data_IF_565478365363
#
_entry.id   IF_565478365363
#
_cell.length_a   1.000
_cell.length_b   1.000
_cell.length_c   1.000
_cell.angle_alpha   90.00
_cell.angle_beta   90.00
_cell.angle_gamma   90.00
#
_symmetry.space_group_name_H-M   'P 1'
#
loop_
_entity.id
_entity.type
_entity.pdbx_description
1 polymer ?
#
# COMPACT_ATOMS: atom_id res chain seq x y z
N UNK A 1 64.61 13.59 27.69
CA UNK A 1 63.15 13.91 27.58
C UNK A 1 62.24 13.08 26.96
N UNK A 2 61.76 12.37 27.66
CA UNK A 2 61.13 10.88 27.56
C UNK A 2 60.67 10.25 26.31
N UNK A 3 60.72 9.09 25.57
CA UNK A 3 60.64 7.84 25.86
C UNK A 3 59.20 7.73 26.01
N UNK A 4 58.51 6.55 25.27
CA UNK A 4 59.43 5.16 24.75
C UNK A 4 58.31 4.68 23.84
N UNK A 5 58.30 4.23 22.69
CA UNK A 5 57.35 2.85 22.18
C UNK A 5 56.41 1.95 22.20
N UNK A 6 55.84 1.67 21.88
CA UNK A 6 54.75 0.49 21.29
C UNK A 6 54.16 -0.62 22.02
N UNK A 7 53.11 -1.09 22.06
CA UNK A 7 53.28 -2.11 22.13
C UNK A 7 51.72 -3.19 22.42
N UNK A 8 51.16 -3.97 21.56
CA UNK A 8 49.80 -5.26 22.11
C UNK A 8 49.68 -5.39 23.15
N UNK A 9 49.35 -5.69 24.63
CA UNK A 9 48.96 -7.39 25.08
C UNK A 9 47.26 -7.13 25.31
N UNK A 10 47.08 -8.88 25.24
CA UNK A 10 45.32 -9.06 25.33
C UNK A 10 45.61 -10.08 26.17
N UNK A 11 44.05 -10.37 26.81
CA UNK A 11 43.51 -11.61 27.78
C UNK A 11 43.79 -10.68 29.29
N UNK A 12 42.74 -10.90 30.06
CA UNK A 12 42.01 -12.02 30.17
C UNK A 12 40.44 -11.20 31.47
N UNK A 13 39.49 -12.19 31.14
CA UNK A 13 38.30 -12.42 32.35
C UNK A 13 38.76 -12.65 33.83
N UNK A 14 37.64 -12.39 34.55
CA UNK A 14 36.56 -11.76 34.91
C UNK A 14 36.24 -11.43 36.18
N UNK A 15 35.51 -10.49 36.93
CA UNK A 15 34.46 -10.97 38.09
C UNK A 15 33.78 -9.37 38.31
N UNK A 16 32.04 -10.04 38.02
CA UNK A 16 31.09 -9.76 38.82
C UNK A 16 31.41 -8.09 39.43
N UNK A 17 30.53 -6.92 38.45
CA UNK A 17 29.96 -6.13 39.70
C UNK A 17 28.80 -6.16 38.92
N UNK A 18 27.41 -5.68 39.72
CA UNK A 18 26.45 -5.50 39.22
C UNK A 18 26.36 -4.45 38.82
N UNK A 19 26.05 -4.18 37.24
CA UNK A 19 25.39 -3.04 36.36
C UNK A 19 24.11 -3.68 35.70
N UNK A 20 22.95 -3.68 37.05
CA UNK A 20 21.57 -3.54 36.21
C UNK A 20 21.68 -3.17 35.31
N UNK A 21 21.72 -3.69 33.92
CA UNK A 21 21.42 -3.66 32.31
C UNK A 21 19.75 -3.10 32.11
N UNK A 22 19.54 -1.93 32.26
CA UNK A 22 18.25 -1.70 32.33
C UNK A 22 18.27 -2.33 30.92
N UNK A 23 17.62 -2.93 30.65
CA UNK A 23 17.00 -3.46 29.37
C UNK A 23 15.94 -2.52 29.32
N UNK A 24 15.85 -1.21 28.89
CA UNK A 24 15.18 -0.86 28.29
C UNK A 24 14.59 -1.49 27.04
N UNK A 25 13.88 -2.55 27.54
CA UNK A 25 12.69 -2.55 26.17
C UNK A 25 12.60 -1.41 25.28
N UNK A 26 13.08 -1.93 24.05
CA UNK A 26 13.25 -0.94 23.18
C UNK A 26 11.97 -0.49 23.06
N UNK A 27 11.64 0.68 23.32
CA UNK A 27 10.45 1.23 22.68
C UNK A 27 10.20 0.99 21.64
N UNK A 28 9.26 -0.08 21.02
CA UNK A 28 8.85 -0.08 19.76
C UNK A 28 8.69 1.67 19.23
N UNK A 29 10.17 2.25 18.58
CA UNK A 29 9.70 3.43 18.54
C UNK A 29 9.22 3.22 17.00
N UNK A 30 7.53 3.75 16.64
CA UNK A 30 7.06 3.60 15.62
C UNK A 30 7.85 3.93 13.94
N UNK A 31 8.40 3.04 13.47
CA UNK A 31 9.59 3.48 12.23
C UNK A 31 9.10 4.42 11.87
N UNK A 32 10.11 5.93 11.82
CA UNK A 32 9.85 6.97 11.27
C UNK A 32 9.40 7.39 9.78
N UNK A 33 9.35 6.68 9.44
CA UNK A 33 8.34 6.11 8.18
C UNK A 33 6.85 5.88 7.99
N UNK A 34 6.99 5.77 9.48
CA UNK A 34 4.99 5.18 9.74
C UNK A 34 4.52 6.46 10.40
N UNK A 35 3.52 7.23 10.24
CA UNK A 35 2.93 7.66 10.64
C UNK A 35 0.91 7.83 11.01
N UNK A 36 0.16 7.94 11.96
CA UNK A 36 -1.24 7.67 11.53
C UNK A 36 -2.16 8.65 11.14
N UNK A 37 -2.77 8.99 10.17
CA UNK A 37 -3.99 9.71 9.36
C UNK A 37 -5.30 9.41 10.03
N UNK A 38 -5.98 10.82 10.38
CA UNK A 38 -7.35 11.19 10.64
C UNK A 38 -8.08 10.89 9.88
N UNK A 39 -9.53 10.20 9.78
CA UNK A 39 -9.96 10.54 8.41
C UNK A 39 -10.84 12.02 8.27
N UNK A 40 -11.06 11.99 7.45
CA UNK A 40 -12.42 13.69 6.94
C UNK A 40 -13.27 12.92 6.23
N UNK A 41 -14.08 12.84 6.92
CA UNK A 41 -15.90 12.77 6.23
C UNK A 41 -16.65 13.80 5.64
N UNK A 42 -17.19 13.74 3.88
CA UNK A 42 -17.48 14.18 3.33
C UNK A 42 -18.85 14.20 3.45
N UNK A 43 -19.38 15.41 4.82
CA UNK A 43 -20.99 15.58 4.82
C UNK A 43 -22.02 15.63 3.58
N UNK A 44 -20.91 16.63 2.99
CA UNK A 44 -22.15 17.11 1.86
C UNK A 44 -22.17 15.72 0.37
N UNK A 45 -21.59 14.65 0.75
CA UNK A 45 -21.97 13.43 -0.36
C UNK A 45 -23.27 13.01 -0.14
N UNK A 46 -23.66 13.23 0.99
CA UNK A 46 -25.15 12.11 0.82
C UNK A 46 -26.15 13.22 0.26
N UNK A 47 -26.09 14.54 0.25
CA UNK A 47 -26.92 14.99 -0.66
C UNK A 47 -26.87 14.62 -2.14
N UNK A 48 -25.62 14.07 -2.78
CA UNK A 48 -25.72 13.32 -3.78
C UNK A 48 -26.07 11.59 -4.23
N UNK A 49 -26.30 11.38 -2.99
CA UNK A 49 -26.20 9.76 -2.89
C UNK A 49 -25.30 9.20 -2.62
N UNK A 50 -24.15 9.72 -2.64
CA UNK A 50 -22.95 9.11 -2.18
C UNK A 50 -22.72 8.97 -0.86
N UNK A 51 -23.25 7.11 -0.10
CA UNK A 51 -23.41 6.66 1.01
C UNK A 51 -22.28 5.60 1.39
N UNK A 52 -21.96 5.20 2.29
CA UNK A 52 -21.67 3.45 2.46
C UNK A 52 -22.49 2.82 2.52
N UNK A 53 -22.20 1.40 2.79
CA UNK A 53 -22.71 0.15 2.95
C UNK A 53 -24.32 0.33 3.90
N UNK A 54 -23.69 1.28 5.11
CA UNK A 54 -24.67 1.45 6.18
C UNK A 54 -25.58 2.59 6.16
N UNK A 55 -24.97 3.39 4.59
CA UNK A 55 -26.07 4.67 4.56
C UNK A 55 -25.42 6.00 5.22
N UNK A 56 -24.01 5.82 5.73
CA UNK A 56 -23.24 7.06 6.74
C UNK A 56 -22.60 7.97 5.36
N UNK A 57 -21.88 9.22 5.36
CA UNK A 57 -20.94 9.50 4.75
C UNK A 57 -19.97 8.97 4.52
N UNK A 58 -19.32 8.45 2.81
CA UNK A 58 -17.78 8.31 2.90
C UNK A 58 -16.45 9.41 3.16
N UNK A 59 -15.42 8.81 3.85
CA UNK A 59 -14.38 9.43 3.71
C UNK A 59 -13.60 9.05 3.17
N UNK A 60 -12.04 10.18 3.32
CA UNK A 60 -10.91 10.00 3.41
C UNK A 60 -9.85 10.40 4.25
N UNK A 61 -8.51 9.79 3.60
CA UNK A 61 -7.68 10.53 4.59
C UNK A 61 -6.51 11.50 4.01
N UNK A 62 -6.10 11.98 3.99
CA UNK A 62 -5.68 13.23 3.40
C UNK A 62 -4.07 14.20 4.31
N UNK A 63 -2.99 14.38 3.21
CA UNK A 63 -1.95 14.88 4.32
C UNK A 63 -1.93 15.70 2.82
N UNK A 64 -1.17 16.79 2.94
CA UNK A 64 -0.81 18.41 2.48
C UNK A 64 0.44 18.30 1.78
N UNK A 65 0.87 18.06 0.52
CA UNK A 65 1.97 18.03 0.22
C UNK A 65 2.66 19.47 0.52
N UNK A 66 4.20 19.36 0.56
CA UNK A 66 5.13 20.73 0.57
C UNK A 66 6.37 21.02 -0.15
N UNK A 67 6.85 21.87 -0.22
CA UNK A 67 7.75 22.43 -1.16
C UNK A 67 7.15 22.34 -2.70
N UNK A 68 8.26 21.91 -3.26
CA UNK A 68 7.68 21.76 -4.35
C UNK A 68 7.01 20.47 -5.10
N UNK A 69 6.43 19.81 -4.29
CA UNK A 69 5.69 18.64 -3.90
C UNK A 69 4.15 19.11 -3.90
N UNK A 70 3.93 20.22 -3.65
CA UNK A 70 2.64 20.60 -3.59
C UNK A 70 1.43 20.66 -4.69
N UNK A 71 2.27 20.74 -5.92
CA UNK A 71 1.71 20.81 -6.99
C UNK A 71 1.56 19.31 -7.54
N UNK A 72 1.68 17.93 -6.73
CA UNK A 72 1.46 16.77 -7.35
C UNK A 72 1.26 15.92 -6.15
N UNK A 73 0.06 15.31 -6.77
CA UNK A 73 -0.80 13.87 -6.01
C UNK A 73 -0.36 12.53 -6.14
N UNK A 74 -0.45 11.90 -5.21
CA UNK A 74 -1.15 10.36 -4.81
C UNK A 74 -2.27 10.19 -4.00
N UNK A 75 -3.43 9.34 -5.14
CA UNK A 75 -4.87 8.94 -4.58
C UNK A 75 -5.00 7.74 -4.67
N UNK A 76 -4.74 7.46 -4.04
CA UNK A 76 -4.55 5.49 -3.13
C UNK A 76 -6.23 5.55 -3.23
N UNK A 77 -6.48 4.43 -3.60
CA UNK A 77 -8.13 3.26 -3.27
C UNK A 77 -7.40 2.50 -2.28
N UNK A 78 -8.37 2.65 -0.93
CA UNK A 78 -8.80 1.53 -0.15
C UNK A 78 -8.68 0.48 -1.32
N UNK A 79 -8.60 -0.73 -0.56
CA UNK A 79 -8.35 -2.17 -0.76
C UNK A 79 -9.18 -2.55 0.45
N UNK A 80 -10.03 -3.84 -0.03
CA UNK A 80 -10.49 -4.60 1.49
C UNK A 80 -11.28 -5.80 1.04
N UNK A 81 -11.16 -6.53 -0.37
CA UNK A 81 -12.05 -7.48 -0.90
C UNK A 81 -13.33 -6.95 -1.21
N UNK A 82 -14.36 -7.66 -1.44
CA UNK A 82 -15.24 -7.21 -1.31
C UNK A 82 -17.20 -8.36 -0.81
N UNK A 83 -17.84 -7.64 -0.49
CA UNK A 83 -18.91 -8.72 0.00
C UNK A 83 -19.89 -9.42 -1.25
N UNK A 84 -19.88 -10.57 -1.19
CA UNK A 84 -20.53 -11.70 -2.07
C UNK A 84 -21.54 -12.20 -1.94
N UNK A 85 -22.86 -11.48 -1.15
CA UNK A 85 -24.10 -11.21 -0.63
C UNK A 85 -24.45 -10.47 -0.06
N UNK A 86 -26.19 -10.52 0.32
CA UNK A 86 -26.68 -10.15 1.15
C UNK A 86 -26.47 -9.50 2.32
N UNK A 87 -26.50 -10.84 2.78
CA UNK A 87 -25.78 -11.24 4.11
C UNK A 87 -24.74 -10.74 4.48
N UNK A 88 -23.54 -10.98 3.89
CA UNK A 88 -22.24 -10.49 3.95
C UNK A 88 -22.28 -9.13 4.10
N UNK A 89 -22.46 -8.82 3.23
CA UNK A 89 -22.55 -6.64 2.73
C UNK A 89 -23.52 -6.58 4.02
N UNK A 90 -24.23 -7.23 4.77
CA UNK A 90 -24.87 -6.36 5.90
C UNK A 90 -24.13 -6.80 7.03
N UNK A 91 -23.08 -7.81 7.04
CA UNK A 91 -22.22 -7.96 8.40
C UNK A 91 -21.32 -7.02 8.21
N UNK A 92 -20.54 -6.51 7.14
CA UNK A 92 -19.52 -6.04 6.44
C UNK A 92 -20.29 -4.14 6.59
N UNK A 93 -21.40 -4.21 6.77
CA UNK A 93 -21.66 -2.55 7.00
C UNK A 93 -21.99 -1.90 8.55
N UNK A 94 -21.20 -3.15 9.37
CA UNK A 94 -21.45 -2.93 10.96
C UNK A 94 -19.95 -2.82 11.18
N UNK A 95 -18.86 -2.73 9.79
CA UNK A 95 -17.19 -2.57 9.98
C UNK A 95 -16.50 -1.45 9.68
N UNK A 96 -15.71 -1.19 9.88
CA UNK A 96 -14.87 -0.28 9.04
C UNK A 96 -14.85 -0.30 7.70
N UNK A 97 -15.18 -1.24 6.69
CA UNK A 97 -15.20 -1.61 5.60
C UNK A 97 -16.89 -1.74 5.04
N UNK A 98 -17.81 -1.30 6.09
CA UNK A 98 -19.14 -0.73 5.30
C UNK A 98 -19.66 0.56 6.13
N UNK A 99 -19.02 0.94 7.01
CA UNK A 99 -19.14 2.24 7.34
C UNK A 99 -18.07 3.38 7.77
N UNK A 100 -18.55 4.77 7.63
CA UNK A 100 -17.64 5.15 8.05
C UNK A 100 -17.48 5.66 9.65
N UNK A 101 -18.68 5.32 10.19
CA UNK A 101 -18.54 5.34 11.81
C UNK A 101 -17.91 4.96 12.46
N UNK A 102 -17.15 3.21 12.06
CA UNK A 102 -15.80 2.61 12.69
C UNK A 102 -14.87 2.78 12.38
N UNK A 103 -14.51 3.34 11.06
CA UNK A 103 -13.05 4.25 10.59
C UNK A 103 -11.81 4.67 11.81
N UNK A 104 -11.30 4.13 11.76
CA UNK A 104 -10.13 4.61 12.70
C UNK A 104 -9.13 5.42 11.76
N UNK A 105 -8.00 5.94 12.90
CA UNK A 105 -6.93 6.62 12.02
C UNK A 105 -5.86 5.09 11.40
N UNK A 106 -5.17 5.67 10.37
CA UNK A 106 -4.78 4.91 9.30
C UNK A 106 -3.49 5.16 9.27
N UNK A 107 -2.11 4.06 9.12
CA UNK A 107 -1.04 4.14 8.81
C UNK A 107 -0.44 4.31 7.51
N UNK A 108 0.07 5.79 6.85
CA UNK A 108 0.58 6.16 6.19
C UNK A 108 1.60 5.79 6.01
N UNK A 109 2.31 4.86 5.08
CA UNK A 109 3.45 4.14 5.15
C UNK A 109 4.19 3.82 3.33
N UNK A 110 4.98 3.34 3.19
CA UNK A 110 5.67 3.36 1.65
C UNK A 110 5.95 4.52 0.86
N UNK A 111 4.88 4.52 -0.27
CA UNK A 111 4.64 5.70 -0.67
C UNK A 111 4.25 7.12 -0.49
N UNK A 112 3.39 6.17 0.77
CA UNK A 112 2.69 7.58 1.64
C UNK A 112 3.89 8.17 2.96
N UNK A 113 4.64 7.55 2.75
CA UNK A 113 5.79 8.32 3.77
C UNK A 113 6.54 9.88 3.61
N UNK A 114 6.72 10.25 4.42
CA UNK A 114 7.22 11.85 4.14
C UNK A 114 8.37 11.72 4.45
N UNK A 115 9.31 10.66 4.93
CA UNK A 115 10.80 10.50 4.56
C UNK A 115 11.46 10.24 3.50
N UNK A 116 12.09 11.51 2.98
CA UNK A 116 12.86 11.06 2.07
C UNK A 116 13.57 10.09 1.82
N UNK A 117 14.41 9.03 2.66
CA UNK A 117 14.79 8.21 2.37
C UNK A 117 14.16 6.81 2.39
N UNK A 118 12.61 6.93 3.18
CA UNK A 118 11.87 5.34 2.69
C UNK A 118 10.96 5.88 1.34
N UNK A 119 10.90 7.14 0.51
CA UNK A 119 9.85 7.69 -0.31
C UNK A 119 10.86 8.58 -1.45
N UNK A 120 11.89 8.06 -1.91
CA UNK A 120 12.95 9.49 -2.38
C UNK A 120 11.97 10.38 -3.00
N UNK A 121 11.29 10.40 -4.10
CA UNK A 121 10.55 10.93 -5.24
C UNK A 121 9.22 11.27 -4.70
N UNK A 122 8.92 10.99 -4.08
CA UNK A 122 7.17 11.42 -3.86
C UNK A 122 7.21 12.08 -2.05
N UNK A 123 8.14 11.61 -1.87
CA UNK A 123 8.02 12.01 0.24
C UNK A 123 7.38 13.42 0.73
N UNK A 124 7.22 14.66 -0.53
CA UNK A 124 6.96 15.88 -0.33
C UNK A 124 5.51 16.10 -1.04
N UNK A 125 4.68 15.20 -2.12
CA UNK A 125 3.72 14.92 -2.49
C UNK A 125 2.38 15.34 -1.54
N UNK A 126 1.36 15.78 -1.88
CA UNK A 126 -0.31 15.80 -1.61
C UNK A 126 -0.25 13.87 -1.53
N UNK A 127 -0.88 13.57 -0.22
CA UNK A 127 -1.20 12.14 -0.30
C UNK A 127 -2.85 11.81 0.23
N UNK A 128 -3.10 11.48 -0.45
CA UNK A 128 -4.92 10.74 -0.50
C UNK A 128 -4.93 9.14 -0.09
N UNK A 129 -5.78 8.68 0.56
CA UNK A 129 -6.25 7.36 0.51
C UNK A 129 -7.73 7.50 0.80
N UNK A 130 -8.39 7.31 -0.14
CA UNK A 130 -9.86 7.30 -0.49
C UNK A 130 -10.22 6.19 0.41
N UNK A 131 -11.37 6.10 1.22
CA UNK A 131 -11.84 5.06 2.38
C UNK A 131 -12.94 4.76 2.07
N UNK A 132 -12.55 2.81 1.37
CA UNK A 132 -13.67 2.04 1.32
C UNK A 132 -14.38 1.43 2.33
N UNK A 133 -15.94 1.44 1.59
CA UNK A 133 -16.67 1.55 2.71
C UNK A 133 -17.99 1.09 1.47
N UNK A 134 -18.19 0.88 0.30
CA UNK A 134 -18.91 0.08 -0.41
C UNK A 134 -19.43 -1.07 -0.60
N UNK A 135 -18.61 -1.75 -0.34
CA UNK A 135 -18.12 -3.37 -0.31
C UNK A 135 -18.13 -3.98 -2.02
N UNK A 136 -17.76 -3.30 -3.24
CA UNK A 136 -18.20 -3.22 -4.76
C UNK A 136 -16.89 -2.81 -5.43
N UNK A 137 -15.65 -2.58 -4.66
CA UNK A 137 -14.76 -1.97 -5.26
C UNK A 137 -14.91 -0.74 -6.27
N UNK A 138 -15.64 0.19 -5.72
CA UNK A 138 -15.87 1.86 -5.66
C UNK A 138 -16.68 1.59 -7.29
N UNK A 139 -17.66 0.34 -7.93
CA UNK A 139 -17.79 0.03 -9.01
C UNK A 139 -19.37 0.10 -9.22
N UNK A 140 -20.37 0.05 -8.35
CA UNK A 140 -21.36 -0.31 -8.21
C UNK A 140 -22.35 1.46 -8.14
N UNK A 141 -23.32 1.13 -8.36
CA UNK A 141 -24.59 2.58 -8.29
C UNK A 141 -25.87 1.95 -8.15
N UNK A 142 -26.04 1.24 -7.21
CA UNK A 142 -27.68 1.02 -7.06
C UNK A 142 -28.79 2.37 -6.45
N UNK A 143 -29.95 2.64 -7.54
CA UNK A 143 -30.62 3.28 -7.02
C UNK A 143 -31.46 2.58 -5.77
N UNK A 144 -32.01 1.40 -5.87
CA UNK A 144 -32.71 0.55 -5.05
C UNK A 144 -32.76 0.37 -3.59
N UNK A 145 -32.72 0.97 -2.79
CA UNK A 145 -32.53 0.28 -1.67
C UNK A 145 -33.76 -0.32 -0.68
N UNK A 146 -33.15 -1.41 -0.45
CA UNK A 146 -33.70 -2.61 0.18
C UNK A 146 -34.86 -2.06 1.70
N UNK A 147 -35.63 -2.27 1.69
CA UNK A 147 -36.33 -2.18 3.09
C UNK A 147 -35.78 -2.69 4.29
N UNK A 148 -35.91 -4.27 3.63
CA UNK A 148 -35.31 -4.75 4.73
C UNK A 148 -33.96 -4.75 4.83
N UNK A 149 -33.32 -4.28 4.75
CA UNK A 149 -31.52 -4.96 4.70
C UNK A 149 -30.52 -3.23 4.92
N UNK A 150 -31.54 -2.17 4.43
CA UNK A 150 -31.16 -1.28 4.23
C UNK A 150 -29.80 -0.54 3.76
N UNK A 151 -29.14 -1.22 2.94
CA UNK A 151 -27.74 -1.23 2.12
C UNK A 151 -27.95 -0.54 1.41
N UNK A 152 -26.81 0.11 1.13
CA UNK A 152 -26.97 1.30 -0.31
C UNK A 152 -25.21 0.62 -1.12
N UNK A 153 -25.19 0.64 -2.18
CA UNK A 153 -24.38 0.14 -2.96
C UNK A 153 -24.00 1.38 -4.39
N UNK A 154 -23.24 1.77 -3.61
CA UNK A 154 -22.72 3.42 -4.32
C UNK A 154 -21.51 3.89 -4.65
N UNK A 155 -20.90 2.83 -4.53
CA UNK A 155 -19.24 2.86 -4.78
C UNK A 155 -18.35 4.19 -6.06
N UNK A 156 -19.23 4.16 -7.06
CA UNK A 156 -19.17 5.03 -8.25
C UNK A 156 -19.58 6.48 -7.51
N UNK A 157 -20.88 6.84 -6.92
CA UNK A 157 -20.86 7.87 -6.36
C UNK A 157 -19.84 8.30 -5.39
N UNK A 158 -19.29 7.50 -4.42
CA UNK A 158 -18.48 7.77 -3.87
C UNK A 158 -17.21 8.15 -4.26
N UNK A 159 -16.88 7.44 -4.82
CA UNK A 159 -15.68 8.08 -6.19
C UNK A 159 -15.59 9.60 -6.61
N UNK A 160 -16.81 9.13 -7.22
CA UNK A 160 -17.02 10.56 -7.66
C UNK A 160 -16.99 11.27 -6.76
N UNK A 161 -17.83 12.01 -5.99
CA UNK A 161 -18.08 12.82 -4.82
C UNK A 161 -16.69 13.39 -4.17
N UNK A 162 -15.44 12.35 -3.51
CA UNK A 162 -14.51 12.58 -2.74
C UNK A 162 -13.19 12.97 -4.10
N UNK A 163 -13.37 12.75 -5.20
CA UNK A 163 -12.88 13.38 -6.23
C UNK A 163 -13.14 14.45 -6.72
N UNK A 164 -14.46 15.10 -6.82
CA UNK A 164 -15.12 16.59 -6.54
C UNK A 164 -14.29 17.24 -4.86
N UNK A 165 -14.04 16.71 -4.41
CA UNK A 165 -14.33 17.48 -3.48
C UNK A 165 -12.25 17.92 -2.93
N UNK A 166 -11.48 16.67 -3.71
CA UNK A 166 -10.14 16.75 -3.86
C UNK A 166 -9.44 17.78 -4.82
N UNK A 167 -10.70 17.40 -5.77
CA UNK A 167 -10.26 19.14 -6.79
C UNK A 167 -10.27 20.19 -6.71
N UNK A 168 -11.63 20.30 -5.59
CA UNK A 168 -12.02 21.57 -4.58
C UNK A 168 -10.64 22.19 -3.61
N UNK A 169 -10.09 21.21 -3.91
CA UNK A 169 -8.64 21.21 -2.42
C UNK A 169 -7.25 21.53 -3.18
N UNK A 170 -7.27 20.99 -4.73
CA UNK A 170 -6.05 22.02 -5.63
C UNK A 170 -5.74 20.18 -6.38
N UNK A 171 -6.28 19.55 -6.42
CA UNK A 171 -6.01 18.86 -7.19
C UNK A 171 -6.64 18.48 -8.59
N UNK A 172 -7.30 19.55 -8.87
CA UNK A 172 -7.51 20.18 -10.05
C UNK A 172 -6.40 21.30 -10.82
N UNK A 173 -5.51 21.64 -9.92
CA UNK A 173 -4.58 22.21 -10.36
C UNK A 173 -2.69 21.19 -10.15
N UNK A 174 -3.19 20.15 -10.06
CA UNK A 174 -2.33 18.94 -10.20
C UNK A 174 -1.43 18.84 -11.34
N UNK A 175 -0.45 18.64 -10.90
CA UNK A 175 0.85 18.73 -12.91
C UNK A 175 0.57 17.01 -13.05
N UNK A 176 0.30 16.39 -11.62
CA UNK A 176 0.03 14.95 -11.88
C UNK A 176 -0.38 14.31 -11.01
N UNK A 177 -1.26 12.99 -11.63
CA UNK A 177 -1.88 12.52 -10.54
C UNK A 177 -1.93 10.84 -10.76
N UNK A 178 -1.90 9.94 -9.68
CA UNK A 178 -1.85 8.59 -9.84
C UNK A 178 -3.02 7.41 -8.90
N UNK A 179 -3.37 6.34 -9.31
CA UNK A 179 -4.37 4.97 -8.84
C UNK A 179 -4.06 4.22 -8.40
N UNK A 180 -4.34 3.01 -7.71
CA UNK A 180 -4.07 1.77 -7.12
C UNK A 180 -5.04 1.05 -6.71
N UNK A 181 -5.14 -0.59 -6.78
CA UNK A 181 -5.71 -1.40 -6.37
C UNK A 181 -5.40 -2.88 -5.62
N UNK A 182 -6.11 -4.30 -5.42
CA UNK A 182 -5.38 -4.70 -4.02
C UNK A 182 -6.66 -5.73 -4.01
N UNK A 183 -6.41 -7.08 -4.09
CA UNK A 183 -7.09 -8.52 -3.76
C UNK A 183 -6.35 -10.08 -3.80
N UNK A 184 -6.25 -10.78 -2.86
CA UNK A 184 -6.04 -12.31 -2.72
C UNK A 184 -6.43 -13.57 -2.09
N UNK A 185 -5.86 -14.92 -2.12
CA UNK A 185 -5.37 -16.12 -1.22
C UNK A 185 -5.01 -17.47 -1.92
N UNK A 186 -3.55 -17.41 -2.06
CA UNK A 186 -3.29 -18.68 -2.07
C UNK A 186 -1.68 -19.01 -1.61
N UNK A 187 -1.45 -18.04 -0.47
CA UNK A 187 -0.09 -17.46 0.47
C UNK A 187 0.34 -19.14 0.94
N UNK A 188 -0.07 -19.72 1.50
CA UNK A 188 0.42 -20.82 2.78
C UNK A 188 0.95 -21.90 1.87
N UNK A 189 1.10 -22.41 1.00
CA UNK A 189 1.39 -23.35 0.38
C UNK A 189 3.29 -22.85 -0.49
N UNK A 190 2.81 -21.64 -0.71
CA UNK A 190 4.03 -20.50 -1.02
C UNK A 190 5.21 -20.37 -0.06
N UNK A 191 4.44 -19.81 1.18
CA UNK A 191 5.64 -19.30 2.15
C UNK A 191 6.26 -20.93 2.42
N UNK A 192 5.79 -21.41 2.66
CA UNK A 192 5.98 -22.48 3.13
C UNK A 192 6.94 -23.65 2.03
N UNK A 193 6.91 -23.58 0.92
CA UNK A 193 7.30 -24.29 -0.34
C UNK A 193 7.04 -25.63 -0.39
N UNK A 194 5.88 -25.89 0.30
CA UNK A 194 5.06 -26.98 0.34
C UNK A 194 3.82 -27.42 -0.43
N UNK A 195 4.35 -26.54 -2.08
CA UNK A 195 3.08 -26.47 -2.38
C UNK A 195 3.42 -27.86 -3.46
N UNK A 196 2.39 -29.09 -3.50
CA UNK A 196 2.02 -30.23 -4.73
C UNK A 196 2.23 -29.93 -5.94
N UNK A 197 2.52 -30.88 -6.93
CA UNK A 197 2.92 -30.23 -8.12
C UNK A 197 1.82 -29.90 -9.03
N UNK A 198 0.65 -30.00 -8.29
CA UNK A 198 -0.47 -29.24 -9.02
C UNK A 198 -0.95 -28.21 -8.34
N UNK A 199 -0.55 -27.92 -7.96
CA UNK A 199 -0.42 -26.01 -7.21
C UNK A 199 0.44 -25.77 -7.73
N UNK A 200 1.89 -26.15 -8.08
CA UNK A 200 2.94 -25.38 -8.80
C UNK A 200 2.52 -24.92 -10.28
N UNK A 201 2.03 -26.49 -10.93
CA UNK A 201 1.66 -26.17 -12.51
C UNK A 201 0.08 -25.01 -12.44
N UNK A 202 -0.80 -24.94 -11.74
CA UNK A 202 -2.06 -23.90 -11.42
C UNK A 202 -1.24 -22.85 -11.32
N UNK A 203 0.20 -22.51 -10.34
CA UNK A 203 0.84 -21.15 -10.48
C UNK A 203 1.46 -20.66 -11.70
N UNK A 204 2.23 -21.42 -12.58
CA UNK A 204 2.56 -21.55 -14.12
C UNK A 204 1.60 -21.24 -15.16
N UNK A 205 0.78 -21.66 -14.99
CA UNK A 205 -0.71 -21.32 -15.54
C UNK A 205 -1.02 -19.82 -15.34
N UNK A 206 -1.68 -19.46 -14.40
CA UNK A 206 -1.88 -18.35 -13.89
C UNK A 206 -0.92 -17.00 -14.54
N UNK A 207 0.43 -17.59 -14.14
CA UNK A 207 1.54 -16.85 -14.90
C UNK A 207 1.28 -16.61 -15.83
N UNK A 208 1.32 -17.39 -17.02
CA UNK A 208 1.43 -17.60 -18.17
C UNK A 208 0.63 -16.86 -18.75
N UNK A 209 -0.77 -17.07 -18.38
CA UNK A 209 -2.14 -16.22 -18.54
C UNK A 209 -2.29 -14.77 -18.21
N UNK A 210 -1.21 -14.33 -17.26
CA UNK A 210 -1.18 -12.96 -16.84
C UNK A 210 0.31 -12.40 -17.81
N UNK A 211 0.63 -12.98 -18.14
CA UNK A 211 1.88 -12.22 -18.85
C UNK A 211 1.47 -12.29 -20.87
N UNK A 212 0.50 -13.04 -20.80
CA UNK A 212 -0.34 -12.89 -22.28
C UNK A 212 -1.06 -11.85 -21.93
N UNK A 213 -1.38 -11.45 -21.00
CA UNK A 213 -2.86 -10.83 -21.05
C UNK A 213 -2.30 -9.20 -20.89
N UNK A 214 -0.56 -8.91 -20.69
CA UNK A 214 0.04 -7.56 -20.82
C UNK A 214 0.24 -7.04 -22.20
N UNK A 215 0.37 -5.70 -22.19
CA UNK A 215 0.73 -5.12 -23.48
C UNK A 215 2.28 -5.42 -23.76
N UNK A 216 2.46 -5.88 -24.84
CA UNK A 216 3.96 -6.23 -25.65
C UNK A 216 4.89 -4.82 -25.16
N UNK A 217 6.33 -4.94 -24.64
CA UNK A 217 6.95 -4.35 -24.30
C UNK A 217 7.84 -3.84 -25.67
N UNK A 218 7.27 -4.29 -26.88
CA UNK A 218 7.78 -3.41 -28.20
C UNK A 218 6.43 -2.65 -28.96
N UNK A 219 5.15 -2.03 -28.02
CA UNK A 219 4.51 -1.24 -28.02
C UNK A 219 4.75 0.20 -27.99
N UNK A 220 5.24 1.04 -28.69
CA UNK A 220 5.57 2.48 -28.33
C UNK A 220 4.65 3.23 -27.52
N UNK A 221 3.30 2.71 -27.52
CA UNK A 221 2.15 3.50 -26.52
C UNK A 221 1.98 3.18 -25.33
N UNK A 222 2.77 1.88 -25.01
CA UNK A 222 3.00 1.32 -23.41
C UNK A 222 4.22 1.59 -22.90
N UNK A 223 4.21 2.97 -21.83
CA UNK A 223 5.36 3.05 -21.24
C UNK A 223 6.02 2.22 -19.90
N UNK A 224 5.13 1.55 -19.49
CA UNK A 224 6.39 0.85 -18.16
C UNK A 224 5.10 -0.51 -17.96
N UNK A 225 6.34 -1.51 -17.61
CA UNK A 225 5.40 -2.55 -16.65
C UNK A 225 7.12 -3.33 -15.67
N UNK A 226 6.56 -3.38 -14.44
CA UNK A 226 7.01 -3.81 -13.95
C UNK A 226 6.48 -5.02 -12.62
N UNK A 227 7.46 -6.68 -13.28
CA UNK A 227 6.54 -7.52 -12.28
C UNK A 227 7.95 -8.13 -11.76
N UNK A 228 7.63 -8.29 -10.66
CA UNK A 228 8.39 -9.16 -9.62
C UNK A 228 7.69 -10.75 -9.26
N UNK A 229 8.63 -11.44 -8.76
CA UNK A 229 7.93 -13.05 -8.35
C UNK A 229 7.78 -13.04 -6.99
N UNK A 230 7.64 -12.44 -6.42
CA UNK A 230 7.70 -12.53 -4.70
C UNK A 230 5.93 -12.78 -4.89
N UNK A 231 4.86 -13.50 -4.29
CA UNK A 231 3.87 -14.03 -3.75
C UNK A 231 3.31 -12.76 -2.74
N UNK A 232 3.36 -11.32 -2.68
CA UNK A 232 2.44 -10.72 -2.36
C UNK A 232 1.59 -9.71 -2.58
N UNK A 233 0.77 -8.91 -1.67
CA UNK A 233 -0.37 -8.15 -2.09
C UNK A 233 0.68 -6.30 -1.47
N UNK A 234 -0.64 -5.56 -1.55
CA UNK A 234 -0.07 -4.14 -1.12
C UNK A 234 1.40 -3.64 -1.21
N UNK A 235 1.78 -4.19 -2.41
CA UNK A 235 3.43 -3.73 -2.35
C UNK A 235 3.58 -2.38 -2.59
N UNK A 236 3.23 -1.54 -2.79
CA UNK A 236 3.38 0.51 -2.57
C UNK A 236 3.17 0.91 -1.21
N UNK A 237 2.91 0.01 -0.45
CA UNK A 237 2.54 0.30 1.12
C UNK A 237 3.56 -0.69 1.54
N UNK A 238 3.68 -1.96 1.47
CA UNK A 238 4.49 -2.63 1.98
C UNK A 238 5.79 -2.70 2.09
N UNK A 239 6.52 -2.90 0.64
CA UNK A 239 7.84 -2.75 -0.17
C UNK A 239 8.12 -1.93 -0.72
N UNK A 240 7.69 -0.48 -0.55
CA UNK A 240 8.14 0.74 -1.03
C UNK A 240 9.29 1.35 -0.52
N UNK A 241 9.96 0.80 0.17
CA UNK A 241 10.81 1.80 0.88
C UNK A 241 12.12 0.84 0.60
N UNK A 242 13.46 1.92 -0.15
CA UNK A 242 14.65 1.38 -0.79
C UNK A 242 15.08 -0.13 -0.15
N UNK A 243 15.37 -0.16 1.21
CA UNK A 243 16.13 -1.09 2.04
C UNK A 243 14.58 -2.46 2.29
N UNK A 244 13.59 -2.41 1.69
CA UNK A 244 12.93 -3.70 1.75
C UNK A 244 12.34 -3.57 0.15
N UNK A 245 12.49 -2.63 -0.69
CA UNK A 245 11.72 -2.94 -2.42
C UNK A 245 12.18 -4.39 -2.97
N UNK A 246 11.48 -4.76 -3.41
CA UNK A 246 11.94 -5.77 -5.07
C UNK A 246 13.06 -5.96 -5.76
N UNK A 247 13.35 -6.22 -5.68
CA UNK A 247 14.83 -5.35 -7.30
C UNK A 247 14.13 -6.87 -8.14
N UNK A 248 14.27 -6.32 -9.22
CA UNK A 248 14.35 -6.58 -10.72
C UNK A 248 15.39 -6.68 -11.68
N UNK A 249 16.21 -7.44 -11.79
CA UNK A 249 17.36 -7.10 -13.25
C UNK A 249 17.84 -5.51 -12.40
N UNK A 250 18.11 -5.42 -11.00
CA UNK A 250 18.94 -4.52 -10.37
C UNK A 250 18.36 -3.18 -9.74
N UNK A 251 17.01 -3.38 -10.44
CA UNK A 251 16.28 -2.48 -10.19
C UNK A 251 14.98 -2.32 -9.58
N UNK A 252 15.24 -1.53 -8.29
CA UNK A 252 14.08 -1.94 -7.08
C UNK A 252 12.55 -1.48 -7.81
N UNK A 253 11.36 -1.49 -7.39
CA UNK A 253 10.07 -1.32 -7.54
C UNK A 253 9.81 0.10 -7.97
N UNK A 254 10.41 1.59 -6.49
CA UNK A 254 10.08 2.22 -6.56
C UNK A 254 10.78 3.30 -7.68
N UNK A 255 12.68 2.43 -8.23
CA UNK A 255 12.92 3.09 -8.93
C UNK A 255 12.36 2.76 -10.35
N UNK A 256 12.15 2.46 -10.73
CA UNK A 256 11.37 1.58 -11.35
C UNK A 256 10.06 2.29 -11.96
N UNK A 257 8.96 2.70 -11.17
CA UNK A 257 8.32 3.80 -10.76
C UNK A 257 8.72 5.03 -11.04
N UNK A 258 9.35 5.89 -10.57
CA UNK A 258 10.02 6.85 -10.99
C UNK A 258 10.51 7.23 -11.88
N UNK A 259 11.46 5.91 -12.30
CA UNK A 259 11.81 6.51 -13.65
C UNK A 259 10.81 6.55 -14.84
N UNK A 260 9.83 5.53 -14.43
CA UNK A 260 8.49 5.82 -16.05
C UNK A 260 8.14 6.92 -15.42
N UNK A 261 7.50 7.30 -14.40
CA UNK A 261 6.85 8.58 -14.39
C UNK A 261 7.14 9.99 -14.50
N UNK A 262 8.38 9.88 -13.92
CA UNK A 262 9.79 11.37 -14.50
C UNK A 262 9.83 11.17 -16.01
N UNK A 263 9.59 10.14 -16.63
CA UNK A 263 10.19 9.83 -17.77
C UNK A 263 11.81 10.33 -18.08
N UNK A 264 12.84 9.18 -17.16
CA UNK A 264 14.34 9.18 -16.84
C UNK A 264 14.45 7.89 -17.62
N UNK A 265 13.79 7.17 -17.38
CA UNK A 265 14.42 5.77 -18.50
C UNK A 265 12.91 4.79 -18.50
N UNK A 266 12.86 4.26 -19.66
CA UNK A 266 11.50 3.32 -20.14
C UNK A 266 11.89 1.85 -19.21
N UNK A 267 10.95 1.63 -18.94
CA UNK A 267 10.66 0.26 -17.92
C UNK A 267 9.88 -0.93 -17.87
N UNK A 268 10.34 -1.95 -18.53
CA UNK A 268 9.69 -3.25 -18.98
C UNK A 268 10.09 -3.86 -18.73
N UNK A 269 10.33 -4.33 -17.23
CA UNK A 269 11.18 -5.17 -16.04
C UNK A 269 10.18 -6.36 -15.48
N UNK A 270 10.27 -7.95 -16.07
CA UNK A 270 9.86 -8.94 -15.62
C UNK A 270 10.61 -9.33 -15.36
N UNK A 271 10.71 -10.25 -13.96
CA UNK A 271 11.19 -11.61 -13.35
C UNK A 271 10.87 -12.80 -13.82
N UNK A 272 12.11 -13.60 -14.34
CA UNK A 272 12.04 -14.75 -15.36
C UNK A 272 11.73 -15.87 -14.89
N UNK A 273 11.58 -16.22 -13.47
CA UNK A 273 11.33 -17.47 -12.32
C UNK A 273 9.41 -17.59 -12.97
N UNK A 274 9.77 -18.93 -12.85
CA UNK A 274 7.97 -19.36 -12.92
C UNK A 274 7.16 -19.80 -12.10
N UNK A 275 8.26 -19.72 -10.82
CA UNK A 275 7.18 -19.88 -9.40
C UNK A 275 7.20 -18.71 -8.75
N UNK A 276 6.11 -18.44 -8.31
CA UNK A 276 6.18 -17.91 -6.93
C UNK A 276 7.53 -17.77 -5.99
N UNK A 277 7.89 -16.41 -4.95
CA UNK A 277 9.40 -16.78 -4.03
C UNK A 277 7.73 -16.42 -2.53
N UNK A 278 8.28 -17.17 -1.52
CA UNK A 278 7.54 -16.74 -0.28
C UNK A 278 7.63 -15.19 0.30
N UNK A 279 7.08 -14.32 0.69
CA UNK A 279 6.83 -13.06 1.22
C UNK A 279 7.80 -12.67 2.54
N UNK A 280 8.96 -12.98 2.36
CA UNK A 280 9.86 -12.64 3.41
C UNK A 280 10.05 -11.26 2.87
N UNK A 281 10.12 -10.48 4.05
CA UNK A 281 10.27 -9.14 4.80
C UNK A 281 11.50 -9.27 5.50
N UNK A 282 12.93 -8.82 4.88
CA UNK A 282 13.74 -8.98 5.97
C UNK A 282 13.57 -7.50 6.99
N UNK A 283 13.76 -8.50 8.10
CA UNK A 283 13.34 -7.75 9.86
C UNK A 283 12.12 -7.33 10.12
N UNK A 284 11.49 -7.34 9.79
CA UNK A 284 9.91 -6.77 10.03
C UNK A 284 9.00 -8.09 10.62
N UNK A 285 8.65 -7.76 11.84
CA UNK A 285 7.97 -8.85 12.73
C UNK A 285 6.19 -8.08 12.34
N UNK A 286 5.28 -8.67 11.40
CA UNK A 286 4.32 -7.82 11.56
C UNK A 286 2.99 -8.36 12.58
N UNK A 287 2.32 -7.25 13.23
CA UNK A 287 1.25 -7.68 14.30
C UNK A 287 -0.09 -8.17 13.13
N UNK A 288 -0.37 -8.60 13.39
CA UNK A 288 -1.86 -9.54 12.51
C UNK A 288 -2.53 -8.68 12.47
#
# INVERSE_FOLDING_TARGET
MMMVTRSLQLFVSLVCSLTIITIECAKVTQSPNIYNVTKTIVHSAVSKGAVCLDGSPPAYYFVPGFGEGVGNWIVQLSGGAWCKNVTDCQDRSNTDKGSSKHMGPIPFQGIHSKNQTANPDFYNWNKVIIAYCDGGSFTGDVEYVDPATNLHFRGARIFTTVMDELLAKGLKNAKNTQYTLEGSNIYECIDHGTCTTSQNNTLKEMRSDFLNALPKGTNPKHRGVFIDVVHHHTSIIRRWTPEIAIVVHNVSAPKAFADWYFDRNYTYLIDERDLPLPNLIPNVTYSS
#
